data_IF_095609162644
#
_entry.id   IF_095609162644
#
_cell.length_a   1.000
_cell.length_b   1.000
_cell.length_c   1.000
_cell.angle_alpha   90.00
_cell.angle_beta   90.00
_cell.angle_gamma   90.00
#
_symmetry.space_group_name_H-M   'P 1'
#
loop_
_entity.id
_entity.type
_entity.pdbx_description
1 polymer ?
#
# COMPACT_ATOMS: atom_id res chain seq x y z
N UNK A 1 -14.02 -0.33 77.99
CA UNK A 1 -15.55 -0.74 78.82
C UNK A 1 -16.67 -0.24 77.73
N UNK A 2 -17.16 -1.86 77.45
CA UNK A 2 -18.54 -1.90 77.23
C UNK A 2 -19.44 -0.94 76.03
N UNK A 3 -19.93 -1.12 74.98
CA UNK A 3 -21.29 -2.24 74.34
C UNK A 3 -22.21 -1.31 74.38
N UNK A 4 -22.61 -1.07 73.24
CA UNK A 4 -24.63 -1.84 72.92
C UNK A 4 -24.66 -2.00 71.18
N UNK A 5 -24.65 -3.51 71.26
CA UNK A 5 -25.56 -3.90 70.27
C UNK A 5 -27.08 -3.56 70.14
N UNK A 6 -27.92 -2.74 69.46
CA UNK A 6 -29.46 -3.53 69.35
C UNK A 6 -29.20 -3.65 67.63
N UNK A 7 -30.16 -4.21 67.41
CA UNK A 7 -30.52 -5.40 65.88
C UNK A 7 -31.83 -4.82 65.33
N UNK A 8 -31.69 -4.88 63.91
CA UNK A 8 -33.23 -4.71 63.42
C UNK A 8 -32.77 -4.36 62.10
N UNK A 9 -32.99 -5.28 60.95
CA UNK A 9 -33.99 -6.04 60.69
C UNK A 9 -34.81 -5.60 59.38
N UNK A 10 -34.70 -5.70 58.36
CA UNK A 10 -35.71 -6.15 57.24
C UNK A 10 -34.82 -6.51 56.12
N UNK A 11 -35.73 -7.91 55.81
CA UNK A 11 -35.68 -8.63 54.45
C UNK A 11 -36.40 -7.83 53.26
N UNK A 12 -35.32 -7.19 51.82
CA UNK A 12 -35.90 -7.80 50.96
C UNK A 12 -35.89 -8.70 49.59
N UNK A 13 -36.32 -9.82 49.57
CA UNK A 13 -36.10 -11.16 48.46
C UNK A 13 -36.92 -10.32 47.12
N UNK A 14 -36.11 -9.78 46.36
CA UNK A 14 -36.23 -9.69 44.81
C UNK A 14 -35.79 -11.24 43.96
N UNK A 15 -36.45 -11.56 43.94
CA UNK A 15 -36.10 -12.68 42.88
C UNK A 15 -36.40 -12.31 41.40
N UNK A 16 -34.63 -13.01 41.10
CA UNK A 16 -34.48 -12.99 39.28
C UNK A 16 -35.20 -13.86 39.02
N UNK A 17 -36.16 -13.37 37.94
CA UNK A 17 -36.35 -14.26 37.04
C UNK A 17 -35.35 -14.38 36.13
N UNK A 18 -35.18 -15.86 36.15
CA UNK A 18 -34.28 -16.06 34.74
C UNK A 18 -35.58 -16.63 33.48
N UNK A 19 -35.09 -15.42 32.60
CA UNK A 19 -35.64 -15.36 31.14
C UNK A 19 -34.43 -16.59 30.41
N UNK A 20 -34.54 -17.81 30.17
CA UNK A 20 -33.89 -18.35 28.92
C UNK A 20 -34.72 -18.10 27.87
N UNK A 21 -33.98 -17.08 27.31
CA UNK A 21 -34.03 -16.95 25.55
C UNK A 21 -33.49 -18.12 24.97
N UNK A 22 -34.34 -18.84 23.95
CA UNK A 22 -34.02 -19.90 23.16
C UNK A 22 -33.84 -19.33 22.24
N UNK A 23 -32.13 -19.60 22.28
CA UNK A 23 -31.63 -18.99 20.47
C UNK A 23 -31.73 -19.83 19.50
N UNK A 24 -32.94 -19.76 18.38
CA UNK A 24 -33.00 -19.96 17.74
C UNK A 24 -31.61 -20.25 16.50
N UNK A 25 -31.14 -20.96 16.00
CA UNK A 25 -29.94 -20.73 14.75
C UNK A 25 -30.83 -20.42 13.86
N UNK A 26 -30.01 -18.66 13.73
CA UNK A 26 -30.13 -17.95 12.56
C UNK A 26 -29.60 -18.79 11.62
N UNK A 27 -30.50 -19.19 10.52
CA UNK A 27 -30.44 -19.38 9.32
C UNK A 27 -29.40 -18.14 8.92
N UNK A 28 -27.90 -18.52 8.32
CA UNK A 28 -26.91 -17.67 7.61
C UNK A 28 -27.76 -17.57 6.22
N UNK A 29 -28.27 -16.70 5.58
CA UNK A 29 -28.90 -16.00 4.51
C UNK A 29 -27.99 -16.69 3.19
N UNK A 30 -28.15 -17.74 2.74
CA UNK A 30 -27.58 -17.80 0.66
C UNK A 30 -27.60 -16.69 0.74
N UNK A 31 -25.96 -16.20 0.43
CA UNK A 31 -25.87 -15.01 -1.13
C UNK A 31 -26.56 -15.96 -1.90
N UNK A 32 -27.35 -15.76 -2.74
CA UNK A 32 -27.96 -16.35 -3.80
C UNK A 32 -27.97 -15.04 -4.99
N UNK A 33 -26.32 -15.49 -5.27
CA UNK A 33 -25.47 -14.25 -6.20
C UNK A 33 -26.25 -14.75 -7.55
N UNK A 34 -27.30 -13.93 -8.07
CA UNK A 34 -28.03 -13.85 -9.13
C UNK A 34 -26.83 -14.18 -10.30
N UNK A 35 -27.38 -15.71 -10.63
CA UNK A 35 -26.50 -15.75 -12.02
C UNK A 35 -27.10 -14.86 -13.45
N UNK A 36 -27.62 -13.91 -12.96
CA UNK A 36 -28.22 -12.64 -14.30
C UNK A 36 -26.71 -12.49 -15.15
N UNK A 37 -26.55 -12.84 -16.51
CA UNK A 37 -26.02 -12.42 -17.20
C UNK A 37 -25.66 -10.74 -17.47
N UNK A 38 -24.96 -10.19 -16.56
CA UNK A 38 -24.35 -8.86 -16.22
C UNK A 38 -23.97 -8.75 -18.03
N UNK A 39 -25.04 -7.13 -18.29
CA UNK A 39 -24.74 -6.63 -19.54
C UNK A 39 -23.26 -6.20 -19.74
N UNK A 40 -22.52 -6.03 -21.00
CA UNK A 40 -21.85 -4.79 -20.84
C UNK A 40 -21.97 -3.63 -20.91
N UNK A 41 -21.25 -3.12 -20.05
CA UNK A 41 -21.31 -1.86 -19.51
C UNK A 41 -20.60 -0.69 -20.51
N UNK A 42 -20.74 0.37 -20.88
CA UNK A 42 -20.08 0.95 -21.26
C UNK A 42 -19.50 1.79 -20.85
N UNK A 43 -18.26 1.76 -21.12
CA UNK A 43 -17.06 2.51 -20.32
C UNK A 43 -17.07 4.47 -20.69
N UNK A 44 -18.00 4.95 -21.16
CA UNK A 44 -18.05 6.28 -21.15
C UNK A 44 -18.23 6.89 -19.74
N UNK A 45 -17.90 7.46 -19.17
CA UNK A 45 -18.24 7.78 -17.76
C UNK A 45 -18.15 6.86 -16.71
N UNK A 46 -17.73 5.28 -16.98
CA UNK A 46 -17.40 4.82 -16.20
C UNK A 46 -16.64 4.95 -15.00
N UNK A 47 -16.53 4.98 -13.44
CA UNK A 47 -15.85 5.08 -12.54
C UNK A 47 -15.47 3.96 -11.97
N UNK A 48 -14.13 3.53 -11.87
CA UNK A 48 -13.58 2.47 -10.99
C UNK A 48 -13.04 2.84 -10.01
N UNK A 49 -13.03 2.61 -8.81
CA UNK A 49 -12.41 3.26 -7.86
C UNK A 49 -10.70 2.94 -7.42
N UNK A 50 -10.40 3.79 -7.14
CA UNK A 50 -8.86 3.41 -7.28
C UNK A 50 -8.33 2.96 -5.44
N UNK A 51 -9.10 2.82 -4.68
CA UNK A 51 -8.82 2.74 -3.53
C UNK A 51 -9.31 1.59 -2.81
N UNK A 52 -9.43 0.57 -3.52
CA UNK A 52 -10.45 -0.88 -3.01
C UNK A 52 -9.68 -1.72 -3.85
N UNK A 53 -9.90 -2.92 -3.26
CA UNK A 53 -9.87 -4.24 -3.78
C UNK A 53 -10.66 -4.07 -5.04
N UNK A 54 -10.52 -5.03 -6.10
CA UNK A 54 -10.96 -5.03 -7.42
C UNK A 54 -10.71 -6.90 -7.90
N UNK A 55 -11.82 -7.20 -7.62
CA UNK A 55 -11.82 -8.55 -8.71
C UNK A 55 -11.74 -8.68 -9.91
N UNK A 56 -10.54 -8.74 -10.79
CA UNK A 56 -10.67 -8.97 -11.93
C UNK A 56 -10.73 -10.41 -12.51
N UNK A 57 -12.00 -10.90 -13.44
CA UNK A 57 -11.96 -12.02 -14.36
C UNK A 57 -11.34 -11.54 -15.86
N UNK A 58 -10.21 -11.53 -16.15
CA UNK A 58 -10.28 -12.03 -18.27
C UNK A 58 -10.46 -12.92 -18.95
N UNK A 59 -11.14 -12.65 -20.16
CA UNK A 59 -11.98 -13.50 -20.89
C UNK A 59 -10.93 -12.84 -21.97
N UNK A 60 -9.85 -13.40 -22.26
CA UNK A 60 -9.05 -13.14 -23.39
C UNK A 60 -9.84 -13.58 -24.92
N UNK A 61 -10.52 -14.41 -24.87
CA UNK A 61 -11.02 -15.32 -26.21
C UNK A 61 -12.32 -14.51 -26.72
N UNK A 62 -12.87 -13.46 -25.36
CA UNK A 62 -14.18 -12.96 -25.88
C UNK A 62 -13.88 -11.29 -25.95
N UNK A 63 -12.96 -10.72 -25.38
CA UNK A 63 -12.12 -9.95 -25.46
C UNK A 63 -13.10 -8.92 -24.16
N UNK A 64 -13.05 -9.31 -23.39
CA UNK A 64 -14.01 -8.78 -22.20
C UNK A 64 -13.38 -9.33 -20.66
N UNK A 65 -13.44 -7.80 -20.17
CA UNK A 65 -13.14 -7.71 -18.29
C UNK A 65 -14.10 -7.70 -17.67
N UNK A 66 -14.47 -8.52 -16.66
CA UNK A 66 -15.64 -8.57 -15.95
C UNK A 66 -14.51 -8.12 -14.68
N UNK A 67 -14.96 -7.51 -13.75
CA UNK A 67 -14.84 -6.82 -12.47
C UNK A 67 -15.47 -6.12 -11.51
N UNK A 68 -15.33 -6.45 -9.99
CA UNK A 68 -15.99 -6.23 -8.88
C UNK A 68 -15.43 -5.49 -8.18
N UNK A 69 -16.17 -4.77 -7.43
CA UNK A 69 -15.91 -4.21 -5.56
C UNK A 69 -16.95 -3.53 -5.05
N UNK A 70 -16.42 -3.55 -3.96
CA UNK A 70 -17.50 -2.78 -2.55
C UNK A 70 -17.62 -1.45 -2.69
N UNK A 71 -18.63 -0.96 -3.12
CA UNK A 71 -19.10 0.35 -2.68
C UNK A 71 -19.68 0.19 -1.19
N UNK A 72 -18.68 1.12 -0.59
CA UNK A 72 -19.03 1.76 0.89
C UNK A 72 -19.90 2.31 1.11
N UNK A 73 -20.39 3.43 0.28
CA UNK A 73 -21.09 4.05 0.07
C UNK A 73 -22.91 3.81 -0.20
N UNK A 74 -23.20 3.18 -1.15
CA UNK A 74 -24.29 2.19 -1.32
C UNK A 74 -24.28 1.04 -0.41
N UNK A 75 -23.09 0.45 0.25
CA UNK A 75 -23.12 -1.06 0.51
C UNK A 75 -23.67 -1.86 -0.46
N UNK A 76 -22.98 -2.08 -1.17
CA UNK A 76 -23.14 -3.11 -2.22
C UNK A 76 -21.87 -3.50 -3.22
N UNK A 77 -22.31 -4.92 -3.34
CA UNK A 77 -21.13 -5.21 -4.86
C UNK A 77 -21.26 -4.55 -5.68
N UNK A 78 -20.45 -3.99 -6.51
CA UNK A 78 -21.06 -3.50 -7.91
C UNK A 78 -20.11 -4.49 -8.79
N UNK A 79 -20.57 -4.70 -9.91
CA UNK A 79 -20.37 -5.72 -10.46
C UNK A 79 -20.12 -5.19 -12.15
N UNK A 80 -19.49 -5.24 -13.16
CA UNK A 80 -18.89 -4.80 -14.31
C UNK A 80 -19.08 -5.59 -15.22
N UNK A 81 -19.01 -5.78 -16.32
CA UNK A 81 -18.54 -6.27 -17.96
C UNK A 81 -18.19 -5.27 -18.88
N UNK A 82 -17.25 -5.07 -19.02
CA UNK A 82 -16.69 -4.46 -20.42
C UNK A 82 -15.89 -4.70 -21.69
N UNK A 83 -15.89 -4.91 -22.76
CA UNK A 83 -15.33 -4.91 -23.53
C UNK A 83 -13.99 -4.00 -24.09
N UNK A 84 -12.95 -4.55 -23.46
CA UNK A 84 -11.23 -4.01 -23.14
C UNK A 84 -10.95 -3.43 -24.22
N UNK A 85 -10.90 -3.85 -25.39
CA UNK A 85 -10.32 -3.58 -26.56
C UNK A 85 -11.59 -1.91 -27.45
N UNK A 86 -12.74 -1.97 -26.78
CA UNK A 86 -13.32 -0.71 -26.91
C UNK A 86 -13.05 0.52 -26.92
N UNK A 87 -12.45 1.51 -28.25
CA UNK A 87 -11.93 2.96 -27.72
C UNK A 87 -12.73 3.52 -26.89
N UNK A 88 -13.59 3.62 -26.14
CA UNK A 88 -14.37 4.13 -25.06
C UNK A 88 -13.72 3.75 -24.10
N UNK A 89 -13.08 2.57 -23.88
CA UNK A 89 -12.39 1.53 -22.31
C UNK A 89 -11.12 2.14 -22.29
N UNK A 90 -10.52 2.48 -23.57
CA UNK A 90 -9.15 3.15 -23.89
C UNK A 90 -9.11 4.68 -23.24
N UNK A 91 -10.19 5.00 -24.05
CA UNK A 91 -10.26 6.93 -23.83
C UNK A 91 -10.71 7.31 -22.06
N UNK A 92 -11.10 6.29 -21.38
CA UNK A 92 -12.05 6.73 -19.68
C UNK A 92 -10.11 5.83 -19.23
N UNK A 93 -9.82 6.84 -18.56
CA UNK A 93 -9.09 6.46 -17.45
C UNK A 93 -8.56 5.60 -16.83
N UNK A 94 -10.10 5.43 -15.93
CA UNK A 94 -10.21 4.42 -15.10
C UNK A 94 -10.17 3.09 -15.63
N UNK A 95 -11.09 3.05 -16.36
CA UNK A 95 -11.00 1.75 -17.31
C UNK A 95 -9.93 1.05 -17.84
N UNK A 96 -8.72 2.50 -18.47
CA UNK A 96 -7.55 2.41 -19.19
C UNK A 96 -6.69 1.71 -17.96
N UNK A 97 -6.75 2.33 -16.97
CA UNK A 97 -5.81 1.87 -15.75
C UNK A 97 -5.81 0.56 -15.40
N UNK A 98 -7.23 -0.28 -15.65
CA UNK A 98 -7.16 -1.27 -14.76
C UNK A 98 -7.19 -2.67 -15.80
N UNK A 99 -7.10 -2.13 -16.83
CA UNK A 99 -7.16 -2.53 -18.52
C UNK A 99 -5.42 -2.87 -18.20
N UNK A 100 -5.02 -1.95 -18.81
CA UNK A 100 -3.59 -2.05 -18.79
C UNK A 100 -2.72 -2.75 -17.41
N UNK A 101 -3.46 -2.79 -16.42
CA UNK A 101 -2.97 -3.47 -15.08
C UNK A 101 -3.38 -5.25 -15.89
N UNK A 102 -4.77 -5.20 -15.67
CA UNK A 102 -4.63 -6.73 -15.77
C UNK A 102 -4.28 -7.69 -17.18
N UNK A 103 -3.98 -6.69 -17.97
CA UNK A 103 -3.33 -6.99 -19.21
C UNK A 103 -1.41 -7.36 -18.82
N UNK A 104 -1.12 -6.70 -17.73
CA UNK A 104 0.25 -6.59 -17.86
C UNK A 104 0.89 -5.73 -18.46
N UNK A 105 0.16 -5.12 -19.16
CA UNK A 105 0.80 -3.91 -20.15
C UNK A 105 1.72 -2.81 -19.42
N UNK A 106 1.57 -2.95 -18.22
CA UNK A 106 2.60 -1.99 -17.35
C UNK A 106 4.21 -2.47 -17.76
N UNK A 107 4.54 -1.97 -18.30
CA UNK A 107 6.28 -2.36 -18.55
C UNK A 107 6.97 -1.20 -17.51
N UNK A 108 7.17 -1.57 -16.70
CA UNK A 108 7.43 -0.80 -15.03
C UNK A 108 9.08 -1.06 -15.58
N UNK A 109 9.67 -0.96 -16.03
CA UNK A 109 10.82 -0.99 -16.63
C UNK A 109 11.52 0.38 -15.14
N UNK A 110 12.04 -0.22 -14.43
CA UNK A 110 12.07 1.39 -13.30
C UNK A 110 13.45 1.92 -14.45
N UNK A 111 13.58 2.76 -14.39
CA UNK A 111 14.51 3.76 -15.11
C UNK A 111 15.92 4.00 -14.32
N UNK A 112 16.93 3.41 -15.21
CA UNK A 112 18.55 2.95 -14.60
C UNK A 112 18.65 4.70 -14.18
N UNK A 113 19.32 5.33 -13.37
CA UNK A 113 19.74 6.14 -13.25
C UNK A 113 21.11 6.55 -14.38
N UNK A 114 20.75 7.79 -14.89
CA UNK A 114 21.94 7.99 -15.50
C UNK A 114 22.64 9.48 -14.75
N UNK A 115 23.78 9.48 -15.17
CA UNK A 115 25.47 10.07 -14.75
C UNK A 115 24.41 11.76 -14.24
N UNK A 116 24.79 12.36 -13.06
CA UNK A 116 24.02 13.66 -12.87
C UNK A 116 22.26 13.73 -12.79
N UNK A 117 21.45 12.50 -12.61
CA UNK A 117 20.11 12.18 -12.30
C UNK A 117 19.98 11.33 -11.14
N UNK A 118 18.84 11.17 -10.42
CA UNK A 118 18.42 10.12 -9.68
C UNK A 118 17.08 10.04 -9.79
N UNK A 119 16.10 8.89 -9.56
CA UNK A 119 14.80 8.64 -9.74
C UNK A 119 14.39 8.82 -8.27
N UNK A 120 13.42 9.08 -7.36
CA UNK A 120 12.58 9.16 -6.64
C UNK A 120 11.12 8.64 -6.89
N UNK A 121 10.23 7.08 -6.19
CA UNK A 121 9.17 6.51 -6.73
C UNK A 121 8.23 7.10 -5.60
N UNK A 122 7.30 7.83 -6.37
CA UNK A 122 5.77 8.00 -5.11
C UNK A 122 4.67 7.52 -5.54
N UNK A 123 3.99 7.20 -4.98
CA UNK A 123 2.75 6.21 -5.79
C UNK A 123 1.47 7.21 -6.45
N UNK A 124 0.87 6.80 -7.35
CA UNK A 124 0.03 7.16 -8.11
C UNK A 124 -1.49 7.52 -7.17
N UNK A 125 -1.81 8.78 -7.30
CA UNK A 125 -3.48 9.07 -6.42
C UNK A 125 -3.93 7.96 -7.13
N UNK A 126 -4.33 7.48 -7.76
CA UNK A 126 -5.32 6.95 -8.49
C UNK A 126 -4.84 5.63 -8.71
N UNK A 127 -3.67 5.46 -7.97
CA UNK A 127 -2.97 3.41 -7.98
C UNK A 127 -4.25 2.80 -7.12
N UNK A 128 -4.49 1.61 -7.75
CA UNK A 128 -5.59 0.54 -6.90
C UNK A 128 -5.20 -0.13 -5.65
N UNK A 129 -4.07 -0.33 -6.03
CA UNK A 129 -3.20 -1.04 -5.05
C UNK A 129 -1.84 -0.83 -4.95
N UNK A 130 -1.52 -0.49 -3.22
CA UNK A 130 -0.14 -0.32 -3.28
C UNK A 130 1.17 -1.68 -3.21
N UNK A 131 0.71 -2.46 -3.47
CA UNK A 131 1.24 -3.53 -3.88
C UNK A 131 2.06 -4.01 -5.15
N UNK A 132 1.30 -3.24 -6.19
CA UNK A 132 1.72 -3.32 -7.63
C UNK A 132 2.84 -2.44 -8.30
N UNK A 133 3.57 -2.72 -8.68
CA UNK A 133 4.62 -2.05 -9.37
C UNK A 133 4.35 -0.58 -10.46
N UNK A 134 3.09 -0.71 -11.11
CA UNK A 134 2.49 0.07 -11.87
C UNK A 134 1.71 0.95 -11.19
N UNK A 135 1.81 1.43 -9.80
CA UNK A 135 0.99 2.30 -9.10
C UNK A 135 2.35 3.13 -8.76
N UNK A 136 3.54 3.10 -9.15
CA UNK A 136 4.67 4.16 -8.35
C UNK A 136 5.64 4.85 -10.21
N UNK A 137 5.34 5.76 -9.58
CA UNK A 137 5.68 6.71 -10.56
C UNK A 137 7.51 7.32 -10.56
N UNK A 138 8.30 7.22 -11.41
CA UNK A 138 9.57 7.26 -11.22
C UNK A 138 9.58 9.23 -11.60
N UNK A 139 10.21 9.64 -10.53
CA UNK A 139 10.50 11.76 -10.55
C UNK A 139 11.53 11.43 -10.72
N UNK A 140 12.28 12.33 -11.55
CA UNK A 140 13.58 12.59 -11.51
C UNK A 140 13.69 14.00 -10.53
N UNK A 141 14.98 13.61 -10.04
CA UNK A 141 16.38 14.50 -9.12
C UNK A 141 17.41 15.01 -10.08
N UNK A 142 17.48 15.94 -9.29
CA UNK A 142 19.29 16.16 -9.59
C UNK A 142 19.78 15.41 -8.85
N UNK A 143 21.05 14.50 -9.13
CA UNK A 143 21.82 13.85 -8.54
C UNK A 143 23.05 14.31 -8.61
N UNK A 144 24.52 13.90 -7.87
CA UNK A 144 25.25 13.99 -8.56
C UNK A 144 26.20 13.65 -9.63
N UNK A 145 27.00 14.42 -10.32
CA UNK A 145 27.98 13.71 -11.24
C UNK A 145 28.81 12.90 -10.88
N UNK A 146 29.71 12.04 -11.53
CA UNK A 146 31.23 11.39 -11.58
C UNK A 146 30.86 10.59 -9.86
N UNK A 147 29.71 10.30 -9.60
CA UNK A 147 29.97 10.04 -7.88
C UNK A 147 28.89 8.69 -8.08
N UNK A 148 29.91 8.34 -6.59
CA UNK A 148 29.91 6.56 -6.47
C UNK A 148 28.06 6.21 -6.35
N UNK A 149 28.03 4.58 -6.70
CA UNK A 149 26.38 4.36 -6.46
C UNK A 149 26.17 4.10 -5.03
N UNK A 150 26.74 4.74 -3.82
CA UNK A 150 26.40 5.07 -2.50
C UNK A 150 26.09 6.09 -2.14
N UNK A 151 26.61 6.95 -3.20
CA UNK A 151 26.66 8.56 -3.07
C UNK A 151 25.11 8.96 -3.93
N UNK A 152 25.00 8.20 -4.91
CA UNK A 152 23.92 8.51 -5.71
C UNK A 152 22.82 8.02 -5.02
N UNK A 153 22.89 6.53 -4.02
CA UNK A 153 21.34 6.39 -3.57
C UNK A 153 21.00 7.01 -2.36
N UNK A 154 22.79 7.82 -1.62
CA UNK A 154 22.30 8.21 -0.68
C UNK A 154 21.18 9.72 -1.05
N UNK A 155 21.65 10.70 -2.00
CA UNK A 155 21.25 11.36 -2.48
C UNK A 155 19.37 11.30 -3.21
N UNK A 156 19.31 9.87 -3.94
CA UNK A 156 17.87 9.19 -3.79
C UNK A 156 17.09 9.12 -2.40
N UNK A 157 17.51 8.61 -1.70
CA UNK A 157 16.54 8.74 -0.58
C UNK A 157 16.66 9.99 0.19
N UNK A 158 17.58 10.42 0.15
CA UNK A 158 17.25 12.15 0.78
C UNK A 158 16.38 12.71 0.15
N UNK A 159 16.07 12.58 -1.47
CA UNK A 159 15.46 13.46 -2.15
C UNK A 159 14.10 12.42 -1.44
N UNK A 160 13.73 10.94 -1.61
CA UNK A 160 12.24 10.16 -1.78
C UNK A 160 11.79 10.53 0.11
N UNK A 161 12.91 10.70 1.23
CA UNK A 161 12.39 11.20 2.46
C UNK A 161 11.76 12.76 2.64
N UNK A 162 11.92 13.51 1.90
CA UNK A 162 11.00 14.62 1.28
C UNK A 162 10.07 14.54 0.93
N UNK A 163 9.61 13.77 0.44
CA UNK A 163 7.96 13.75 0.30
C UNK A 163 8.19 13.97 -1.49
N UNK A 164 7.11 13.98 -2.06
CA UNK A 164 6.58 14.85 -3.28
C UNK A 164 6.62 16.12 -3.04
N UNK A 165 6.70 17.07 -4.32
CA UNK A 165 7.08 18.24 -4.33
C UNK A 165 5.34 18.93 -4.85
N UNK A 166 5.49 20.31 -3.92
CA UNK A 166 3.96 20.76 -4.87
C UNK A 166 3.73 20.38 -6.10
N UNK A 167 4.08 20.02 -7.31
CA UNK A 167 4.09 19.90 -8.74
C UNK A 167 3.95 19.09 -8.52
N UNK A 168 4.36 17.99 -8.22
CA UNK A 168 4.05 15.84 -8.30
C UNK A 168 2.68 15.67 -7.67
N UNK A 169 2.90 16.73 -5.91
CA UNK A 169 1.10 16.42 -5.60
C UNK A 169 -0.42 16.95 -6.39
N UNK A 170 0.32 17.88 -7.44
CA UNK A 170 -1.01 18.21 -8.09
C UNK A 170 -0.59 17.32 -9.48
N UNK A 171 0.03 16.47 -9.56
CA UNK A 171 0.30 15.99 -10.80
C UNK A 171 -0.18 14.35 -10.43
N UNK A 172 -0.97 14.34 -8.78
CA UNK A 172 -1.66 13.46 -8.15
C UNK A 172 -1.05 12.34 -7.59
N UNK A 173 0.68 12.99 -7.33
CA UNK A 173 1.78 12.00 -6.92
C UNK A 173 1.67 12.00 -5.17
N UNK A 174 1.41 10.56 -4.69
CA UNK A 174 1.43 10.59 -3.14
C UNK A 174 2.69 10.01 -2.54
N UNK A 175 2.86 10.20 -1.16
CA UNK A 175 3.61 9.62 -0.58
C UNK A 175 3.61 9.77 0.77
N UNK A 176 3.97 8.63 1.83
CA UNK A 176 4.12 8.39 3.40
C UNK A 176 5.32 9.71 3.57
N UNK A 177 6.01 10.38 2.68
CA UNK A 177 7.19 11.11 3.11
C UNK A 177 6.28 12.40 3.19
N UNK A 178 7.07 13.43 3.62
CA UNK A 178 6.84 14.82 3.33
C UNK A 178 8.08 15.64 3.73
N UNK A 179 7.96 17.35 4.47
CA UNK A 179 8.50 18.02 4.62
C UNK A 179 9.39 17.87 6.12
N UNK A 180 8.52 17.21 6.69
CA UNK A 180 8.93 16.69 8.22
C UNK A 180 9.21 15.40 8.37
N UNK A 181 9.87 14.74 7.33
CA UNK A 181 10.82 13.56 7.25
C UNK A 181 11.83 14.04 6.45
N UNK A 182 11.72 14.96 5.77
CA UNK A 182 13.06 15.51 4.73
C UNK A 182 14.94 15.02 6.02
N UNK A 183 14.51 15.20 7.22
CA UNK A 183 15.77 14.76 7.89
C UNK A 183 15.62 13.00 8.02
N UNK A 184 14.77 12.58 7.94
CA UNK A 184 14.78 10.79 8.29
C UNK A 184 16.21 10.11 7.95
N UNK A 185 16.86 10.33 7.17
CA UNK A 185 17.94 9.43 6.47
C UNK A 185 18.99 9.84 7.36
N UNK A 186 19.85 8.75 7.96
CA UNK A 186 20.69 8.68 8.80
C UNK A 186 21.89 8.73 8.65
N UNK A 187 22.03 7.32 7.78
CA UNK A 187 23.11 6.51 7.16
C UNK A 187 23.11 5.90 5.76
N UNK A 188 23.62 5.62 4.54
CA UNK A 188 23.85 4.77 3.55
C UNK A 188 25.12 4.41 3.18
N UNK A 189 25.04 3.40 3.27
CA UNK A 189 26.16 2.66 3.28
C UNK A 189 26.04 1.49 1.67
N UNK A 190 27.47 1.10 1.27
CA UNK A 190 26.90 0.48 0.08
C UNK A 190 28.30 -0.79 0.07
N UNK A 191 28.20 -1.56 0.65
CA UNK A 191 29.17 -2.92 0.33
C UNK A 191 28.91 -3.90 -0.42
N UNK A 192 30.14 -4.47 -1.60
CA UNK A 192 29.52 -5.53 -1.95
C UNK A 192 28.10 -6.44 -2.76
N UNK A 193 27.48 -4.99 -3.01
CA UNK A 193 26.04 -4.81 -3.88
C UNK A 193 25.02 -4.70 -2.55
N UNK A 194 25.80 -4.95 -1.26
CA UNK A 194 24.71 -4.65 -0.21
C UNK A 194 24.32 -3.24 0.12
N UNK A 195 23.23 -2.37 0.34
CA UNK A 195 23.09 -1.56 0.70
C UNK A 195 22.67 -1.77 1.95
N UNK A 196 22.80 -1.17 2.90
CA UNK A 196 22.74 -1.00 4.60
C UNK A 196 21.87 0.82 4.79
N UNK A 197 20.67 1.12 4.76
CA UNK A 197 19.91 1.85 4.93
C UNK A 197 19.19 2.12 6.99
N UNK A 198 20.20 3.13 7.20
CA UNK A 198 19.53 3.86 8.59
C UNK A 198 18.65 5.11 8.59
N UNK A 199 17.39 5.12 9.42
CA UNK A 199 17.08 6.47 9.69
C UNK A 199 16.81 6.94 10.73
N UNK A 200 16.64 7.77 11.37
CA UNK A 200 16.41 8.17 12.94
C UNK A 200 14.83 7.65 12.83
N UNK A 201 14.80 8.03 14.25
CA UNK A 201 13.52 7.72 14.63
C UNK A 201 11.88 8.15 14.39
N UNK A 202 11.36 7.68 13.01
CA UNK A 202 10.52 8.09 12.55
C UNK A 202 8.83 7.41 13.44
N UNK A 203 9.17 7.00 14.13
CA UNK A 203 8.02 6.38 14.38
C UNK A 203 6.76 7.33 15.54
N UNK A 204 7.20 8.53 15.63
CA UNK A 204 6.50 9.38 15.83
C UNK A 204 5.89 10.44 15.26
N UNK A 205 6.77 10.54 14.04
CA UNK A 205 6.04 11.29 12.84
C UNK A 205 5.84 10.81 11.76
N UNK A 206 5.82 9.51 11.34
CA UNK A 206 4.88 8.92 10.25
C UNK A 206 4.62 7.77 10.78
N UNK A 207 3.44 7.21 12.28
CA UNK A 207 2.81 6.37 12.96
C UNK A 207 1.93 5.53 12.15
N UNK A 208 1.28 5.87 11.25
CA UNK A 208 0.63 5.60 10.10
C UNK A 208 1.18 4.24 9.40
N UNK A 209 2.30 4.10 9.08
CA UNK A 209 3.01 3.63 8.12
C UNK A 209 3.05 2.03 8.69
N UNK A 210 2.79 2.06 10.13
CA UNK A 210 2.73 0.55 10.99
C UNK A 210 1.03 0.01 10.16
N UNK A 211 0.06 0.52 9.38
CA UNK A 211 -0.53 0.32 9.02
C UNK A 211 -0.36 -1.14 7.65
N UNK A 212 -1.61 -1.40 7.17
CA UNK A 212 -1.23 -2.84 6.32
C UNK A 212 -0.92 -2.14 4.63
N UNK A 213 -1.78 -1.28 4.45
CA UNK A 213 -1.95 -0.16 3.13
C UNK A 213 -0.88 0.76 3.28
N UNK A 214 -0.56 1.48 4.01
CA UNK A 214 1.02 2.67 3.83
C UNK A 214 2.13 2.28 4.17
N UNK A 215 2.20 1.16 5.33
CA UNK A 215 3.25 0.60 5.36
C UNK A 215 3.80 -0.09 3.57
N UNK A 216 2.61 -1.35 3.34
CA UNK A 216 3.56 -1.64 1.58
C UNK A 216 3.84 -0.42 1.11
N UNK A 217 3.01 0.79 0.79
CA UNK A 217 3.23 1.70 0.35
C UNK A 217 4.98 2.62 0.43
N UNK A 218 5.23 3.09 1.75
CA UNK A 218 6.23 2.95 2.56
C UNK A 218 7.31 2.22 1.48
N UNK A 219 7.51 0.82 1.98
CA UNK A 219 8.28 -0.26 1.83
C UNK A 219 8.44 -0.42 0.04
N UNK A 220 7.74 -0.23 -0.89
CA UNK A 220 7.91 0.04 -2.09
C UNK A 220 8.07 0.98 -2.47
N UNK A 221 8.04 2.25 -2.25
CA UNK A 221 8.95 3.74 -2.79
C UNK A 221 10.19 3.42 -1.79
N UNK A 222 10.47 2.55 -1.23
CA UNK A 222 11.78 2.60 -0.69
C UNK A 222 12.64 1.52 -1.44
N UNK A 223 12.26 0.04 -1.81
CA UNK A 223 12.52 -0.59 -2.87
C UNK A 223 13.17 -0.21 -4.44
N UNK A 224 11.73 0.47 -5.08
CA UNK A 224 12.26 1.19 -5.83
C UNK A 224 13.53 1.94 -6.16
N UNK A 225 13.53 3.20 -5.15
CA UNK A 225 14.66 4.13 -5.43
C UNK A 225 15.47 3.38 -5.05
N UNK A 226 15.79 2.05 -4.14
CA UNK A 226 17.38 1.52 -4.10
C UNK A 226 17.76 0.27 -5.06
N UNK A 227 16.29 0.32 -5.54
CA UNK A 227 17.04 -0.89 -7.09
C UNK A 227 16.84 -0.27 -8.11
N UNK A 228 16.96 0.79 -8.17
CA UNK A 228 17.40 1.91 -9.30
C UNK A 228 18.71 1.51 -10.03
N UNK A 229 19.27 1.02 -9.00
CA UNK A 229 20.97 0.81 -8.93
C UNK A 229 21.30 -0.50 -9.37
N UNK A 230 21.51 -0.90 -10.44
CA UNK A 230 21.87 -2.42 -10.73
C UNK A 230 22.73 -3.08 -10.45
N UNK A 231 23.91 -2.37 -9.60
CA UNK A 231 24.82 -2.96 -8.53
C UNK A 231 24.03 -3.42 -7.20
N UNK A 232 23.36 -2.72 -6.83
CA UNK A 232 23.14 -2.97 -5.52
C UNK A 232 21.56 -4.45 -5.84
N UNK A 233 22.43 -5.65 -4.84
CA UNK A 233 21.41 -6.67 -5.32
C UNK A 233 21.03 -6.89 -4.20
N UNK A 234 21.27 -6.13 -2.62
CA UNK A 234 20.26 -6.25 -1.44
C UNK A 234 19.85 -5.48 -1.09
N UNK A 235 19.07 -5.41 -0.14
CA UNK A 235 19.01 -3.73 1.03
C UNK A 235 18.31 -4.18 2.78
N UNK A 236 19.32 -3.86 3.04
CA UNK A 236 18.67 -4.15 4.84
C UNK A 236 18.18 -2.80 5.61
N UNK A 237 16.95 -2.48 5.76
CA UNK A 237 16.53 -1.32 6.56
C UNK A 237 16.72 -1.16 8.18
N UNK A 238 17.05 0.21 8.80
CA UNK A 238 17.20 0.26 10.26
C UNK A 238 16.60 0.89 10.58
N UNK A 239 16.17 1.43 12.16
CA UNK A 239 16.30 2.35 12.83
C UNK A 239 16.93 2.99 13.74
N UNK A 240 17.98 4.13 13.52
CA UNK A 240 19.82 4.43 14.51
C UNK A 240 20.18 3.03 14.80
N UNK A 241 20.51 2.36 13.67
CA UNK A 241 21.35 0.97 13.90
C UNK A 241 20.70 -0.33 13.91
N UNK A 242 19.34 -0.23 13.97
CA UNK A 242 18.58 -1.17 14.85
C UNK A 242 17.64 -1.91 13.94
N UNK A 243 17.76 -3.22 13.48
CA UNK A 243 16.76 -3.89 12.64
C UNK A 243 15.53 -3.83 13.68
N UNK A 244 15.89 -4.78 14.62
CA UNK A 244 15.11 -4.61 15.56
C UNK A 244 13.61 -3.87 15.93
N UNK A 245 13.87 -2.47 15.91
CA UNK A 245 13.55 -1.12 16.21
C UNK A 245 12.50 -0.99 14.74
N UNK A 246 13.34 -1.53 13.86
CA UNK A 246 12.41 -0.49 12.28
C UNK A 246 11.46 -2.48 12.30
N UNK A 247 11.81 -3.36 12.80
CA UNK A 247 10.93 -4.39 12.50
C UNK A 247 9.52 -4.43 13.38
N UNK A 248 9.91 -4.17 14.39
CA UNK A 248 8.87 -4.11 15.34
C UNK A 248 7.73 -3.09 14.85
N UNK A 249 8.63 -1.47 14.10
CA UNK A 249 7.57 -0.56 13.38
C UNK A 249 6.71 -1.50 12.38
N UNK A 250 7.64 -1.83 12.17
CA UNK A 250 6.88 -3.06 10.62
C UNK A 250 5.81 -4.23 11.44
N UNK A 251 5.71 -4.26 12.35
CA UNK A 251 4.78 -5.36 12.85
C UNK A 251 5.30 -6.95 12.61
N UNK A 252 6.91 -6.70 12.59
CA UNK A 252 7.11 -8.38 12.36
C UNK A 252 8.20 -8.74 13.13
N UNK A 253 8.43 -10.14 13.67
CA UNK A 253 8.94 -10.78 14.90
C UNK A 253 10.15 -10.97 14.82
N UNK A 254 11.28 -11.20 13.60
CA UNK A 254 12.43 -11.55 13.31
C UNK A 254 12.98 -10.08 12.56
N UNK A 255 14.10 -10.14 12.51
CA UNK A 255 14.79 -8.94 11.54
C UNK A 255 14.69 -10.22 10.13
N UNK A 256 14.25 -9.69 9.46
CA UNK A 256 14.20 -10.22 8.01
C UNK A 256 15.21 -10.40 7.12
N UNK A 257 15.42 -11.29 6.19
CA UNK A 257 17.04 -11.07 5.82
C UNK A 257 16.38 -9.78 4.63
N UNK A 258 17.85 -9.37 4.28
CA UNK A 258 17.74 -8.28 3.11
C UNK A 258 17.01 -8.82 2.28
N UNK A 259 16.19 -8.12 1.49
CA UNK A 259 15.28 -7.52 0.87
C UNK A 259 16.25 -8.30 -0.42
N UNK A 260 16.24 -8.85 -1.61
CA UNK A 260 17.16 -9.19 -2.44
C UNK A 260 16.28 -8.39 -3.90
N UNK A 261 17.12 -7.91 -4.64
CA UNK A 261 16.48 -7.48 -6.17
C UNK A 261 16.18 -9.15 -6.77
N UNK A 262 16.19 -10.03 -6.69
CA UNK A 262 15.96 -11.24 -7.56
C UNK A 262 14.25 -11.43 -6.65
N UNK A 263 14.44 -11.25 -5.84
CA UNK A 263 13.05 -11.28 -4.91
C UNK A 263 12.28 -10.19 -5.11
N UNK A 264 12.75 -9.46 -5.31
CA UNK A 264 12.22 -7.69 -6.12
C UNK A 264 11.45 -7.80 -7.15
N UNK A 265 12.58 -8.42 -7.82
CA UNK A 265 11.98 -8.12 -9.94
C UNK A 265 11.05 -9.70 -9.73
N UNK A 266 10.16 -10.27 -8.87
CA UNK A 266 9.36 -11.03 -8.89
C UNK A 266 8.36 -10.74 -8.33
N UNK A 267 7.87 -9.73 -7.60
CA UNK A 267 6.77 -8.90 -7.59
C UNK A 267 6.47 -8.22 -8.83
N UNK A 268 4.70 -8.88 -9.15
CA UNK A 268 4.26 -8.31 -10.11
C UNK A 268 3.82 -7.01 -9.80
#
# INVERSE_FOLDING_TARGET
MRSKLVLLGLLLTLGLAACSKTTTPHAIPSNDVSDDPLELADCEGLEVPGNQEIDTNLNEQDGILEFSYFDSDAQEDLRFRIAYEDPACEENPDTKRLIDHVLGVSSSTTPEAEDGTVYVFFMAKDALLPYEKSAYVATERPGPNDATTEERLRTALAELVRGPTSKERSEGLQSTFSDKTARLLNNVEVVGGRASVDFRDFRKVIPEVSTSHAGVAFQFALNFTVFQFGEIKQVEYSIEGSCKRYREFRQAEVCQPPRTRESWDKID
#
